data_IF_020670963832
#
_entry.id   IF_020670963832
#
_cell.length_a   1.000
_cell.length_b   1.000
_cell.length_c   1.000
_cell.angle_alpha   90.00
_cell.angle_beta   90.00
_cell.angle_gamma   90.00
#
_symmetry.space_group_name_H-M   'P 1'
#
loop_
_entity.id
_entity.type
_entity.pdbx_description
1 polymer ?
#
# COMPACT_ATOMS: atom_id res chain seq x y z
N UNK A 1 -0.34 16.40 -21.98
CA UNK A 1 0.56 15.65 -20.82
C UNK A 1 -0.23 14.10 -20.09
N UNK A 2 -0.05 12.77 -20.38
CA UNK A 2 -0.96 11.80 -19.89
C UNK A 2 -0.37 11.06 -17.97
N UNK A 3 -1.38 12.08 -17.01
CA UNK A 3 -1.18 12.01 -16.00
C UNK A 3 -0.50 10.37 -15.33
N UNK A 4 0.53 10.44 -14.69
CA UNK A 4 1.28 9.08 -14.73
C UNK A 4 1.56 9.16 -12.77
N UNK A 5 2.15 8.19 -12.23
CA UNK A 5 2.85 8.40 -11.04
C UNK A 5 3.52 6.30 -11.31
N UNK A 6 4.63 6.69 -10.35
CA UNK A 6 5.36 5.59 -10.34
C UNK A 6 4.79 4.95 -8.54
N UNK A 7 5.05 3.00 -8.32
CA UNK A 7 4.51 3.13 -7.56
C UNK A 7 5.80 2.39 -6.56
N UNK A 8 5.77 3.01 -5.40
CA UNK A 8 6.75 2.87 -4.11
C UNK A 8 7.05 1.49 -3.45
N UNK A 9 5.71 0.81 -3.72
CA UNK A 9 5.97 -0.93 -2.61
C UNK A 9 5.31 -1.86 -3.56
N UNK A 10 5.83 -3.05 -3.63
CA UNK A 10 5.32 -4.01 -4.41
C UNK A 10 4.88 -5.40 -3.01
N UNK A 11 3.27 -4.98 -2.97
CA UNK A 11 2.83 -5.70 -1.65
C UNK A 11 3.18 -7.39 -1.73
N UNK A 12 3.09 -8.09 -3.12
CA UNK A 12 2.67 -9.51 -3.01
C UNK A 12 3.46 -10.08 -4.16
N UNK A 13 4.58 -9.54 -4.15
CA UNK A 13 5.84 -10.18 -5.58
C UNK A 13 6.27 -11.28 -4.80
N UNK A 14 5.94 -11.88 -3.39
CA UNK A 14 5.67 -13.28 -3.11
C UNK A 14 4.43 -13.54 -2.58
N UNK A 15 3.67 -14.61 -2.62
CA UNK A 15 2.58 -14.81 -2.32
C UNK A 15 2.77 -15.34 -1.54
N UNK A 16 3.07 -14.64 0.16
CA UNK A 16 3.21 -15.51 1.42
C UNK A 16 2.59 -13.93 2.42
N UNK A 17 1.95 -14.28 3.27
CA UNK A 17 1.32 -13.71 3.93
C UNK A 17 1.93 -12.67 5.31
N UNK A 18 3.36 -13.32 5.43
CA UNK A 18 4.37 -12.34 6.51
C UNK A 18 5.32 -11.73 5.35
N UNK A 19 5.55 -11.89 4.24
CA UNK A 19 6.05 -11.22 2.99
C UNK A 19 5.42 -9.67 2.86
N UNK A 20 4.06 -9.81 2.49
CA UNK A 20 2.92 -9.20 2.32
C UNK A 20 2.80 -8.09 3.55
N UNK A 21 2.74 -8.67 4.58
CA UNK A 21 2.86 -7.69 5.52
C UNK A 21 3.85 -6.90 6.16
N UNK A 22 5.25 -7.40 5.91
CA UNK A 22 6.19 -7.12 5.34
C UNK A 22 6.11 -5.46 4.79
N UNK A 23 5.81 -5.71 3.81
CA UNK A 23 5.46 -4.56 2.54
C UNK A 23 4.31 -3.62 3.08
N UNK A 24 3.53 -4.44 4.11
CA UNK A 24 2.18 -3.11 4.37
C UNK A 24 3.36 -2.48 5.72
N UNK A 25 4.00 -2.48 6.20
CA UNK A 25 4.42 -1.96 6.90
C UNK A 25 5.31 -1.09 6.58
N UNK A 26 6.52 -1.67 5.37
CA UNK A 26 6.61 -0.18 4.45
C UNK A 26 6.38 0.87 3.70
N UNK A 27 4.90 0.10 3.68
CA UNK A 27 4.07 1.52 3.11
C UNK A 27 3.59 2.38 4.17
N UNK A 28 3.49 1.86 5.34
CA UNK A 28 3.37 2.68 6.47
C UNK A 28 4.12 3.78 6.90
N UNK A 29 5.26 3.44 7.12
CA UNK A 29 7.02 3.81 7.13
C UNK A 29 6.73 5.24 6.32
N UNK A 30 7.11 4.48 4.65
CA UNK A 30 6.93 5.41 3.77
C UNK A 30 5.69 6.62 3.88
N UNK A 31 4.44 6.49 4.35
CA UNK A 31 3.53 6.94 3.92
C UNK A 31 3.97 8.57 4.88
N UNK A 32 4.42 8.10 6.35
CA UNK A 32 4.72 8.52 7.51
C UNK A 32 6.01 9.74 7.23
N UNK A 33 7.10 9.22 6.25
CA UNK A 33 8.14 9.84 6.21
C UNK A 33 7.77 11.21 4.74
N UNK A 34 6.97 10.29 3.68
CA UNK A 34 7.03 11.17 2.71
C UNK A 34 5.97 12.10 1.99
N UNK A 35 4.97 11.34 2.74
CA UNK A 35 3.43 12.04 3.17
C UNK A 35 2.28 11.38 2.09
N UNK A 36 2.86 10.89 1.13
CA UNK A 36 2.38 9.86 0.20
C UNK A 36 3.23 8.69 -0.09
N UNK A 37 2.30 7.69 -0.57
CA UNK A 37 2.76 6.31 -0.74
C UNK A 37 1.99 5.05 -2.04
N UNK A 38 2.36 4.35 -2.93
CA UNK A 38 1.72 4.08 -3.61
C UNK A 38 2.05 2.63 -3.79
N UNK A 39 1.30 1.73 -3.53
CA UNK A 39 1.44 0.26 -3.27
C UNK A 39 0.74 -0.58 -4.31
N UNK A 40 1.64 -1.20 -5.05
CA UNK A 40 0.38 -2.18 -6.03
C UNK A 40 0.77 -3.58 -5.77
N UNK A 41 -0.71 -4.34 -5.74
CA UNK A 41 -0.06 -5.65 -5.34
C UNK A 41 -1.64 -6.33 -6.32
N UNK A 42 -1.76 -7.79 -6.27
CA UNK A 42 -2.54 -8.47 -7.33
C UNK A 42 -4.27 -9.06 -6.45
N UNK A 43 -5.23 -9.45 -7.11
CA UNK A 43 -6.53 -9.77 -6.49
C UNK A 43 -6.14 -11.30 -5.80
N UNK A 44 -5.29 -11.38 -5.17
CA UNK A 44 -4.83 -13.10 -4.39
C UNK A 44 -5.69 -12.92 -2.84
N UNK A 45 -5.50 -14.35 -2.57
CA UNK A 45 -6.36 -14.62 -1.20
C UNK A 45 -5.41 -14.16 -0.04
N UNK A 46 -4.28 -14.36 -0.09
CA UNK A 46 -3.58 -13.97 0.63
C UNK A 46 -2.88 -12.46 1.03
N UNK A 47 -3.49 -11.53 -0.36
CA UNK A 47 -3.04 -10.12 -0.26
C UNK A 47 -4.20 -9.37 0.19
N UNK A 48 -5.68 -10.19 0.23
CA UNK A 48 -6.80 -9.62 0.28
C UNK A 48 -7.01 -9.64 2.02
N UNK A 49 -7.00 -10.87 2.32
CA UNK A 49 -6.42 -11.40 4.27
C UNK A 49 -5.36 -10.21 5.05
N UNK A 50 -3.84 -9.74 4.55
CA UNK A 50 -3.36 -8.82 5.16
C UNK A 50 -3.80 -7.28 4.82
N UNK A 51 -4.50 -7.14 3.44
CA UNK A 51 -5.06 -5.81 3.61
C UNK A 51 -6.09 -5.86 4.56
N UNK A 52 -7.44 -6.16 4.69
CA UNK A 52 -8.21 -6.51 5.60
C UNK A 52 -7.88 -6.28 7.15
N UNK A 53 -6.29 -6.88 7.00
CA UNK A 53 -6.38 -6.41 8.96
C UNK A 53 -5.13 -5.32 8.99
N UNK A 54 -4.33 -5.03 7.94
CA UNK A 54 -3.71 -4.41 8.27
C UNK A 54 -4.18 -2.63 7.78
N UNK A 55 -5.12 -2.45 6.58
CA UNK A 55 -5.75 -1.30 6.19
C UNK A 55 -6.15 -0.52 7.79
N UNK A 56 -7.30 -1.09 8.56
CA UNK A 56 -7.38 -0.31 9.84
C UNK A 56 -6.51 0.16 10.70
N UNK A 57 -5.46 -0.42 10.63
CA UNK A 57 -4.14 0.39 11.79
C UNK A 57 -3.28 1.25 10.69
N UNK A 58 -4.07 1.19 9.34
CA UNK A 58 -2.88 2.46 8.74
C UNK A 58 -3.38 3.48 8.48
N UNK A 59 -5.02 3.31 9.32
CA UNK A 59 -5.79 4.46 9.27
C UNK A 59 -5.91 4.72 10.74
N UNK A 60 -5.50 3.56 11.93
CA UNK A 60 -4.85 4.39 12.89
C UNK A 60 -4.23 5.51 13.27
N UNK A 61 -3.17 4.91 12.67
CA UNK A 61 -2.24 5.67 12.14
C UNK A 61 -1.89 6.93 11.71
N UNK A 62 -3.37 7.45 11.34
CA UNK A 62 -3.33 8.67 10.87
C UNK A 62 -3.12 8.79 9.16
N UNK A 63 -2.88 7.34 8.61
CA UNK A 63 -2.80 7.47 7.23
C UNK A 63 -4.35 7.36 6.87
N UNK A 64 -4.81 8.25 5.57
CA UNK A 64 -5.53 8.05 4.88
C UNK A 64 -5.41 7.29 3.30
N UNK A 65 -6.23 6.59 3.54
CA UNK A 65 -6.13 6.17 2.01
C UNK A 65 -7.03 6.46 1.02
N UNK A 66 -6.76 6.48 -0.28
CA UNK A 66 -7.53 7.53 -1.51
C UNK A 66 -7.50 6.97 -2.46
N UNK A 67 -8.03 7.46 -3.43
CA UNK A 67 -8.08 6.59 -4.96
C UNK A 67 -6.76 7.20 -5.64
N UNK A 68 -6.29 6.43 -6.45
CA UNK A 68 -4.71 6.63 -7.54
C UNK A 68 -4.79 7.90 -7.81
N UNK A 69 -6.06 7.96 -8.59
CA UNK A 69 -6.62 9.81 -9.11
C UNK A 69 -6.74 10.25 -8.60
N UNK A 70 -5.67 10.74 -7.52
CA UNK A 70 -5.50 11.92 -6.42
C UNK A 70 -4.22 11.85 -6.37
N UNK A 71 -3.47 11.14 -6.83
CA UNK A 71 -2.13 11.21 -6.20
C UNK A 71 -1.46 11.26 -7.84
N UNK A 72 -1.31 10.61 -8.96
CA UNK A 72 -1.28 10.70 -9.96
C UNK A 72 -1.33 12.54 -10.62
N UNK A 73 -0.10 12.59 -11.62
CA UNK A 73 0.48 14.38 -11.78
C UNK A 73 0.75 14.29 -13.79
#
# INVERSE_FOLDING_TARGET
>A
EIKSAVRSVFLDNENDMEYIKGQMLEVQETALIEGEVIAIGHSRINTFYVLKRMVPELIKSGIEIVPVSELVK
#
